data_IF_584502281667
#
_entry.id   IF_584502281667
#
_cell.length_a   1.000
_cell.length_b   1.000
_cell.length_c   1.000
_cell.angle_alpha   90.00
_cell.angle_beta   90.00
_cell.angle_gamma   90.00
#
_symmetry.space_group_name_H-M   'P 1'
#
loop_
_entity.id
_entity.type
_entity.pdbx_description
1 polymer ?
#
# COMPACT_ATOMS: atom_id res chain seq x y z
N UNK A 1 14.36 0.67 6.81
CA UNK A 1 13.44 -0.70 6.69
C UNK A 1 12.34 0.16 6.05
N UNK A 2 11.94 -0.43 4.66
CA UNK A 2 10.95 0.01 4.08
C UNK A 2 9.73 -0.65 4.65
N UNK A 3 8.48 0.06 4.98
CA UNK A 3 7.29 -0.69 5.57
C UNK A 3 6.06 -0.17 4.21
N UNK A 4 5.81 -1.59 4.16
CA UNK A 4 4.51 -1.10 3.45
C UNK A 4 3.13 -1.16 3.86
N UNK A 5 2.05 -0.15 3.27
CA UNK A 5 0.58 -0.16 3.68
C UNK A 5 0.18 -0.61 2.24
N UNK A 6 -1.06 -1.25 3.03
CA UNK A 6 -2.07 -1.80 1.57
C UNK A 6 -3.60 -1.35 2.07
N UNK A 7 -4.11 -0.64 0.84
CA UNK A 7 -5.45 0.28 0.91
C UNK A 7 -5.99 -0.46 -0.46
N UNK A 8 -7.13 -1.12 0.06
CA UNK A 8 -8.16 -1.82 -0.54
C UNK A 8 -9.26 -1.19 -0.11
N UNK A 9 -10.34 -0.30 -1.96
CA UNK A 9 -11.92 -0.18 -1.14
C UNK A 9 -12.81 -1.03 -1.73
N UNK A 10 -14.01 -1.04 -1.56
CA UNK A 10 -14.76 -1.90 -1.30
C UNK A 10 -15.76 -1.56 -2.78
N UNK A 11 -15.41 -2.05 -4.10
CA UNK A 11 -15.83 -2.38 -5.04
C UNK A 11 -17.15 -3.25 -5.39
N UNK A 12 -17.00 -4.34 -4.23
CA UNK A 12 -18.35 -5.11 -4.63
C UNK A 12 -19.74 -4.56 -3.60
N UNK A 13 -19.58 -3.34 -2.83
CA UNK A 13 -20.69 -2.90 -1.89
C UNK A 13 -21.05 -1.29 -2.90
N UNK A 14 -19.87 -0.98 -3.40
CA UNK A 14 -20.13 0.40 -3.76
C UNK A 14 -19.82 0.92 -4.84
N UNK A 15 -20.85 2.28 -5.41
CA UNK A 15 -21.02 2.06 -7.35
C UNK A 15 -19.01 2.43 -7.19
N UNK A 16 -18.62 1.85 -8.46
CA UNK A 16 -17.15 1.89 -9.38
C UNK A 16 -16.57 3.42 -9.53
N UNK A 17 -17.44 4.04 -9.53
CA UNK A 17 -16.81 5.40 -9.73
C UNK A 17 -16.71 6.51 -8.93
N UNK A 18 -17.35 5.90 -7.32
CA UNK A 18 -17.36 6.28 -6.38
C UNK A 18 -15.87 5.58 -6.24
N UNK A 19 -15.60 5.23 -5.67
CA UNK A 19 -14.47 4.07 -5.56
C UNK A 19 -12.77 4.47 -6.45
N UNK A 20 -13.44 4.89 -7.69
CA UNK A 20 -12.52 5.73 -8.34
C UNK A 20 -12.00 6.94 -8.19
N UNK A 21 -13.24 7.48 -7.35
CA UNK A 21 -12.79 9.30 -7.53
C UNK A 21 -11.83 8.85 -6.41
N UNK A 22 -12.53 8.24 -5.14
CA UNK A 22 -12.17 7.87 -3.16
C UNK A 22 -10.63 7.32 -3.54
N UNK A 23 -9.94 6.39 -4.51
CA UNK A 23 -9.00 5.92 -4.79
C UNK A 23 -7.89 7.03 -5.26
N UNK A 24 -7.98 7.99 -6.23
CA UNK A 24 -7.46 8.62 -6.62
C UNK A 24 -7.28 10.34 -5.26
N UNK A 25 -8.21 9.94 -4.63
CA UNK A 25 -8.06 11.08 -3.48
C UNK A 25 -6.73 10.67 -2.45
N UNK A 26 -6.83 9.34 -2.00
CA UNK A 26 -5.98 8.45 -0.99
C UNK A 26 -4.83 8.49 -1.86
N UNK A 27 -4.56 8.54 -3.18
CA UNK A 27 -3.22 8.01 -3.68
C UNK A 27 -1.81 9.38 -3.80
N UNK A 28 -3.38 9.96 -3.91
CA UNK A 28 -2.37 11.68 -4.08
C UNK A 28 -1.99 12.17 -2.45
N UNK A 29 -3.04 11.67 -1.44
CA UNK A 29 -2.61 12.41 -0.05
C UNK A 29 -1.40 11.36 0.71
N UNK A 30 -1.17 10.18 0.09
CA UNK A 30 -0.38 9.34 0.42
C UNK A 30 0.65 9.91 -0.36
N UNK A 31 0.93 10.24 -1.73
CA UNK A 31 1.97 10.76 -2.54
C UNK A 31 2.41 11.62 -2.04
N UNK A 32 1.85 13.13 -1.23
CA UNK A 32 2.34 14.29 -1.02
C UNK A 32 2.65 13.70 0.44
N UNK A 33 2.44 12.65 1.10
CA UNK A 33 3.00 12.44 2.67
C UNK A 33 4.27 11.62 2.55
N UNK A 34 4.89 11.72 1.17
CA UNK A 34 6.37 10.67 1.13
C UNK A 34 6.22 9.34 0.55
N UNK A 35 4.78 8.80 0.84
CA UNK A 35 4.86 7.26 -0.28
C UNK A 35 5.06 6.88 -1.36
N UNK A 36 5.63 6.12 -2.00
CA UNK A 36 5.69 5.59 -3.22
C UNK A 36 4.69 4.87 -3.25
N UNK A 37 3.44 4.53 -4.43
CA UNK A 37 2.52 3.79 -5.04
C UNK A 37 3.07 2.84 -6.07
N UNK A 38 2.74 1.36 -5.70
CA UNK A 38 2.82 0.52 -6.91
C UNK A 38 1.33 -0.36 -6.63
N UNK A 39 0.42 -0.37 -7.47
CA UNK A 39 -0.99 -0.96 -7.31
C UNK A 39 -1.38 -0.46 -6.00
N UNK A 40 -1.76 -0.80 -4.91
CA UNK A 40 -2.67 -0.93 -4.15
C UNK A 40 -1.59 -0.66 -2.82
N UNK A 41 -0.34 -0.78 -2.74
CA UNK A 41 0.36 -1.35 -2.31
C UNK A 41 1.37 0.32 -1.87
N UNK A 42 1.64 1.26 -0.65
CA UNK A 42 2.15 2.10 -0.36
C UNK A 42 3.66 2.04 0.38
N UNK A 43 4.69 2.45 0.28
CA UNK A 43 6.06 1.87 0.70
C UNK A 43 6.78 3.38 1.05
N UNK A 44 7.56 3.25 2.58
CA UNK A 44 8.08 4.45 2.61
C UNK A 44 8.92 4.08 3.53
N UNK A 45 10.37 4.61 3.54
CA UNK A 45 11.94 4.22 4.29
C UNK A 45 10.81 5.08 5.45
N UNK A 46 10.50 4.86 6.58
CA UNK A 46 10.21 5.06 7.99
C UNK A 46 9.84 3.69 8.76
N UNK A 47 10.96 3.50 9.93
CA UNK A 47 10.32 2.53 11.01
C UNK A 47 9.04 2.15 10.80
N UNK A 48 8.16 1.13 10.91
CA UNK A 48 6.89 0.56 11.03
C UNK A 48 5.73 1.49 12.17
N UNK A 49 6.11 2.25 13.13
CA UNK A 49 5.33 2.73 14.25
C UNK A 49 4.96 4.19 13.55
N UNK A 50 6.41 4.57 13.28
CA UNK A 50 6.02 5.89 11.90
C UNK A 50 5.74 6.16 10.70
N UNK A 51 5.95 4.56 9.90
CA UNK A 51 5.18 4.39 9.04
C UNK A 51 3.54 4.51 8.97
N UNK A 52 3.06 3.84 10.03
CA UNK A 52 1.43 3.34 10.15
C UNK A 52 0.88 4.64 10.98
N UNK A 53 1.37 5.53 11.44
CA UNK A 53 1.06 6.71 12.27
C UNK A 53 0.90 7.76 10.83
N UNK A 54 1.83 7.79 10.21
CA UNK A 54 2.02 8.61 9.18
C UNK A 54 0.81 8.36 8.19
N UNK A 55 0.34 6.97 7.52
CA UNK A 55 -0.76 6.64 6.99
C UNK A 55 -2.02 6.92 7.54
N UNK A 56 -2.21 6.65 8.82
CA UNK A 56 -3.57 7.12 9.32
C UNK A 56 -3.82 7.94 9.55
N UNK A 57 -2.68 9.30 9.57
CA UNK A 57 -2.93 10.85 9.77
C UNK A 57 -3.10 11.36 8.50
N UNK A 58 -3.07 10.87 6.83
CA UNK A 58 -3.35 10.97 5.70
C UNK A 58 -4.71 10.52 5.50
N UNK A 59 -5.19 9.32 6.22
CA UNK A 59 -6.63 9.44 6.10
C UNK A 59 -7.78 9.91 6.73
N UNK A 60 -7.17 9.98 8.19
CA UNK A 60 -8.12 10.77 9.31
C UNK A 60 -7.84 12.23 8.58
N UNK A 61 -6.72 12.67 7.91
CA UNK A 61 -7.03 14.21 7.19
C UNK A 61 -7.73 14.17 6.15
N UNK A 62 -7.72 13.40 5.30
CA UNK A 62 -9.16 12.75 4.38
C UNK A 62 -10.15 12.67 4.46
N UNK A 63 -10.77 11.79 5.81
CA UNK A 63 -11.67 11.72 6.09
C UNK A 63 -12.52 12.89 6.39
N UNK A 64 -11.66 13.60 7.66
CA UNK A 64 -12.26 15.18 7.91
C UNK A 64 -12.69 16.28 6.63
N UNK A 65 -12.02 16.28 5.75
CA UNK A 65 -12.40 16.77 4.52
C UNK A 65 -13.47 16.40 3.56
N UNK A 66 -13.51 14.97 3.55
CA UNK A 66 -14.90 14.37 2.85
C UNK A 66 -16.08 14.27 3.94
N UNK A 67 -15.65 14.44 5.05
CA UNK A 67 -17.41 14.34 6.06
C UNK A 67 -17.43 15.70 5.97
N UNK A 68 -17.44 16.82 5.97
CA UNK A 68 -17.90 17.99 5.21
C UNK A 68 -18.90 17.96 4.22
N UNK A 69 -18.41 16.92 3.22
CA UNK A 69 -19.21 16.63 1.72
C UNK A 69 -20.23 15.46 1.58
N UNK A 70 -20.23 15.00 3.32
CA UNK A 70 -20.99 13.61 3.15
C UNK A 70 -20.25 12.43 2.82
N UNK A 71 -19.43 12.28 2.86
CA UNK A 71 -18.57 10.95 2.60
C UNK A 71 -17.70 10.45 3.81
N UNK A 72 -17.83 9.16 4.49
CA UNK A 72 -17.17 8.47 5.08
C UNK A 72 -16.26 7.66 4.58
N UNK A 73 -14.82 8.17 4.28
CA UNK A 73 -13.87 7.25 3.28
C UNK A 73 -13.66 5.79 4.01
N UNK A 74 -13.58 4.99 5.77
CA UNK A 74 -13.40 4.56 6.09
C UNK A 74 -14.46 3.56 5.61
N UNK A 75 -16.01 3.82 5.47
CA UNK A 75 -16.76 3.10 5.15
C UNK A 75 -16.87 2.43 3.35
N UNK A 76 -15.76 2.30 3.11
CA UNK A 76 -15.65 2.19 1.21
C UNK A 76 -13.94 1.13 1.73
N UNK A 77 -13.64 1.36 2.80
CA UNK A 77 -12.10 0.79 2.72
C UNK A 77 -12.53 -0.68 2.83
N UNK A 78 -12.20 -1.76 2.16
CA UNK A 78 -12.03 -3.30 2.46
C UNK A 78 -10.79 -3.71 3.37
N UNK A 79 -10.00 -3.27 3.08
CA UNK A 79 -8.59 -3.46 3.64
C UNK A 79 -7.95 -2.44 3.68
N UNK A 80 -7.39 -2.27 4.66
CA UNK A 80 -6.07 -1.60 5.61
C UNK A 80 -5.08 -1.74 6.54
N UNK A 81 -4.39 -1.98 6.17
CA UNK A 81 -3.26 -2.63 7.06
C UNK A 81 -1.40 -2.81 6.93
N UNK A 82 -0.65 -3.00 7.48
CA UNK A 82 0.91 -3.23 6.81
C UNK A 82 1.89 -3.95 7.47
N UNK A 83 2.84 -3.99 6.51
CA UNK A 83 3.74 -4.78 6.83
C UNK A 83 5.32 -4.83 6.25
N UNK A 84 5.72 -5.20 7.00
CA UNK A 84 7.50 -5.19 6.91
C UNK A 84 7.59 -5.46 5.44
N UNK A 85 8.14 -4.95 4.34
CA UNK A 85 8.56 -5.56 3.00
C UNK A 85 9.62 -6.51 3.36
N UNK A 86 10.42 -6.35 4.27
CA UNK A 86 11.71 -7.56 4.41
C UNK A 86 10.55 -9.17 4.47
N UNK A 87 9.95 -9.15 4.83
CA UNK A 87 8.87 -9.95 5.06
C UNK A 87 8.43 -10.65 3.83
N UNK A 88 8.39 -10.05 2.82
CA UNK A 88 8.19 -10.15 1.52
C UNK A 88 9.14 -11.14 0.58
N UNK A 89 8.32 -12.52 0.21
CA UNK A 89 9.44 -13.18 -0.72
C UNK A 89 8.73 -13.11 -2.30
N UNK A 90 9.56 -12.95 -2.96
CA UNK A 90 9.19 -13.11 -5.21
C UNK A 90 9.19 -14.36 -5.28
N UNK A 91 7.80 -14.74 -5.49
CA UNK A 91 7.58 -15.76 -6.23
C UNK A 91 7.80 -16.36 -7.49
N UNK A 92 8.01 -15.16 -8.06
CA UNK A 92 8.49 -15.13 -9.43
C UNK A 92 9.79 -15.40 -9.82
N UNK A 93 10.59 -15.18 -8.69
CA UNK A 93 12.30 -15.87 -8.82
C UNK A 93 12.35 -16.83 -8.13
N UNK A 94 12.78 -18.15 -8.57
CA UNK A 94 13.45 -19.31 -7.78
C UNK A 94 13.55 -18.75 -6.48
N UNK A 95 13.65 -19.79 -5.78
CA UNK A 95 14.77 -19.64 -4.55
C UNK A 95 15.75 -19.73 -4.70
N UNK A 96 16.99 -18.65 -4.00
CA UNK A 96 18.20 -18.74 -4.20
C UNK A 96 18.64 -20.24 -3.85
N UNK A 97 18.62 -20.98 -3.48
CA UNK A 97 19.18 -22.04 -2.85
C UNK A 97 18.89 -23.10 -3.99
N UNK A 98 18.05 -22.96 -5.21
CA UNK A 98 17.94 -23.97 -6.19
C UNK A 98 18.51 -22.93 -7.56
N UNK A 99 19.05 -21.94 -7.05
CA UNK A 99 19.72 -21.44 -8.52
C UNK A 99 21.22 -21.85 -8.02
N UNK A 100 21.89 -23.00 -7.91
CA UNK A 100 22.89 -24.07 -7.89
C UNK A 100 23.56 -23.57 -9.31
N UNK A 101 24.52 -22.72 -9.46
CA UNK A 101 24.90 -22.91 -11.25
C UNK A 101 25.73 -23.43 -10.88
N UNK A 102 26.04 -24.52 -12.17
CA UNK A 102 27.20 -25.41 -12.20
C UNK A 102 27.67 -24.60 -13.10
N UNK A 103 28.97 -24.54 -12.46
CA UNK A 103 30.16 -23.42 -13.33
C UNK A 103 30.58 -24.85 -13.92
N UNK A 104 30.52 -24.57 -15.16
CA UNK A 104 31.06 -25.92 -16.19
C UNK A 104 32.61 -25.16 -15.95
N UNK A 105 33.53 -26.13 -15.49
CA UNK A 105 34.76 -25.91 -15.59
C UNK A 105 35.32 -26.41 -16.71
N UNK A 106 35.94 -25.59 -18.04
CA UNK A 106 36.39 -25.94 -19.10
C UNK A 106 37.85 -27.11 -19.16
N UNK A 107 37.80 -28.24 -19.20
CA UNK A 107 39.53 -28.34 -18.74
C UNK A 107 40.17 -27.96 -20.01
#
# INVERSE_FOLDING_TARGET
MAYAIVINLDYENHPPAVCSELWNVIQLGMLQAGFKCDGRRFTINLPEHQACKKARHVIDDLEDHLEYHRKHLYRFMKDFYAYDLDATSNLLVPDREELAVKVGVLA
#
